data_IF_422157053115
#
_entry.id   IF_422157053115
#
_cell.length_a   1.000
_cell.length_b   1.000
_cell.length_c   1.000
_cell.angle_alpha   90.00
_cell.angle_beta   90.00
_cell.angle_gamma   90.00
#
_symmetry.space_group_name_H-M   'P 1'
#
loop_
_entity.id
_entity.type
_entity.pdbx_description
1 polymer ?
#
# COMPACT_ATOMS: atom_id res chain seq x y z
N UNK A 1 -14.34 -10.53 21.73
CA UNK A 1 -13.20 -11.63 21.78
C UNK A 1 -12.53 -12.24 22.71
N UNK A 2 -12.35 -13.03 23.26
CA UNK A 2 -11.20 -13.50 24.49
C UNK A 2 -9.78 -12.84 23.81
N UNK A 3 -9.07 -11.84 23.89
CA UNK A 3 -7.97 -11.61 23.56
C UNK A 3 -6.81 -11.71 24.75
N UNK A 4 -5.70 -12.50 24.24
CA UNK A 4 -4.55 -12.91 25.33
C UNK A 4 -3.45 -11.61 24.95
N UNK A 5 -3.42 -11.09 25.87
CA UNK A 5 -2.40 -10.19 25.58
C UNK A 5 -0.98 -10.43 26.58
N UNK A 6 0.39 -10.05 25.99
CA UNK A 6 1.19 -10.76 26.62
C UNK A 6 2.46 -9.44 26.63
N UNK A 7 2.86 -9.25 28.02
CA UNK A 7 4.27 -8.27 28.26
C UNK A 7 5.89 -9.64 27.94
N UNK A 8 6.63 -8.48 27.61
CA UNK A 8 8.03 -9.10 26.78
C UNK A 8 8.55 -10.07 28.28
N UNK A 9 9.35 -11.55 27.70
CA UNK A 9 9.25 -12.40 28.47
C UNK A 9 8.39 -13.34 29.52
N UNK A 10 7.09 -13.06 29.22
CA UNK A 10 5.67 -14.06 29.95
C UNK A 10 5.79 -15.37 28.31
N UNK A 11 5.52 -16.85 29.82
CA UNK A 11 5.36 -17.91 29.10
C UNK A 11 4.07 -17.47 28.46
N UNK A 12 3.59 -18.31 27.09
CA UNK A 12 2.90 -17.50 26.51
C UNK A 12 2.15 -19.71 26.26
N UNK A 13 2.88 -20.45 26.12
CA UNK A 13 2.69 -22.43 25.99
C UNK A 13 3.62 -23.14 26.60
N UNK A 14 3.79 -23.48 27.45
CA UNK A 14 3.92 -24.93 27.95
C UNK A 14 4.01 -26.32 27.46
N UNK A 15 3.70 -26.06 25.64
CA UNK A 15 3.55 -27.38 24.91
C UNK A 15 4.90 -27.33 23.81
N UNK A 16 5.47 -28.64 23.91
CA UNK A 16 6.46 -28.84 22.85
C UNK A 16 5.61 -28.52 21.34
N UNK A 17 4.58 -28.68 21.06
CA UNK A 17 4.24 -28.88 20.00
C UNK A 17 3.88 -28.17 19.07
N UNK A 18 4.63 -26.23 19.69
CA UNK A 18 3.96 -25.24 19.34
C UNK A 18 4.74 -24.60 18.57
N UNK A 19 5.29 -24.62 16.88
CA UNK A 19 5.95 -23.64 16.14
C UNK A 19 5.98 -22.52 16.56
N UNK A 20 7.24 -21.70 16.69
CA UNK A 20 7.42 -20.43 17.29
C UNK A 20 7.19 -19.75 16.04
N UNK A 21 6.48 -18.50 15.77
CA UNK A 21 6.56 -17.64 15.29
C UNK A 21 7.24 -16.52 15.39
N UNK A 22 7.13 -15.48 14.65
CA UNK A 22 7.42 -14.09 15.15
C UNK A 22 6.74 -13.40 16.43
N UNK A 23 7.90 -12.91 17.09
CA UNK A 23 7.47 -12.25 18.60
C UNK A 23 7.66 -13.35 19.51
N UNK A 24 7.96 -14.26 19.19
CA UNK A 24 8.38 -15.45 20.30
C UNK A 24 9.58 -16.00 20.19
N UNK A 25 10.12 -16.46 21.35
CA UNK A 25 11.92 -17.56 21.17
C UNK A 25 10.90 -18.66 22.68
N UNK A 26 12.02 -19.46 22.28
CA UNK A 26 12.35 -20.44 23.43
C UNK A 26 13.40 -20.41 24.68
N UNK A 27 12.79 -20.30 25.68
CA UNK A 27 13.43 -20.42 27.00
C UNK A 27 13.07 -21.54 28.05
N UNK A 28 14.24 -22.43 28.42
CA UNK A 28 13.83 -23.09 29.36
C UNK A 28 12.78 -24.27 29.20
N UNK A 29 12.76 -24.75 27.88
CA UNK A 29 11.83 -25.19 27.23
C UNK A 29 10.42 -24.94 27.04
N UNK A 30 10.27 -23.56 27.34
CA UNK A 30 9.32 -23.10 27.29
C UNK A 30 8.81 -21.94 26.13
N UNK A 31 8.16 -21.50 25.62
CA UNK A 31 7.26 -20.63 24.45
C UNK A 31 7.17 -19.21 25.04
N UNK A 32 7.97 -18.58 25.23
CA UNK A 32 8.45 -17.06 25.90
C UNK A 32 8.12 -15.64 24.84
N UNK A 33 7.26 -14.86 25.12
CA UNK A 33 6.81 -13.71 24.48
C UNK A 33 8.53 -13.33 24.26
N UNK A 34 8.94 -12.50 22.82
CA UNK A 34 10.15 -11.25 22.60
C UNK A 34 9.54 -9.79 22.93
N UNK A 35 8.37 -9.96 22.67
CA UNK A 35 7.51 -8.47 22.43
C UNK A 35 6.26 -8.15 23.34
N UNK A 36 6.03 -6.92 23.50
CA UNK A 36 4.41 -6.67 23.91
C UNK A 36 3.23 -6.60 22.76
N UNK A 37 2.53 -7.62 23.20
CA UNK A 37 1.50 -7.90 22.46
C UNK A 37 0.26 -8.60 22.75
N UNK A 38 -0.10 -9.05 21.08
CA UNK A 38 -1.24 -9.71 21.25
C UNK A 38 -0.96 -11.24 20.58
N UNK A 39 -1.02 -12.39 21.48
CA UNK A 39 -0.91 -13.69 21.09
C UNK A 39 -1.71 -13.94 19.76
N UNK A 40 -1.20 -14.16 18.98
CA UNK A 40 -1.56 -14.73 17.61
C UNK A 40 -1.34 -16.55 16.98
N UNK A 41 -2.39 -17.23 17.59
CA UNK A 41 -2.47 -18.67 17.55
C UNK A 41 -3.37 -19.01 15.54
N UNK A 42 -2.04 -19.59 15.02
CA UNK A 42 -2.87 -20.50 13.84
C UNK A 42 -2.00 -21.52 13.59
N UNK A 43 -3.19 -22.33 13.65
CA UNK A 43 -2.67 -23.99 13.86
C UNK A 43 -1.56 -23.92 14.93
N UNK A 44 -0.76 -24.86 14.31
CA UNK A 44 0.43 -24.86 15.92
C UNK A 44 1.35 -23.47 15.86
N UNK A 45 1.25 -23.10 14.58
CA UNK A 45 2.27 -21.74 14.64
C UNK A 45 1.70 -20.48 15.82
N UNK A 46 2.68 -19.95 16.39
CA UNK A 46 1.98 -19.43 17.90
C UNK A 46 3.07 -17.93 17.86
N UNK A 47 2.81 -16.66 17.51
CA UNK A 47 3.65 -15.71 17.20
C UNK A 47 2.81 -14.77 18.25
N UNK A 48 3.35 -13.64 18.39
CA UNK A 48 2.95 -12.61 19.00
C UNK A 48 2.72 -11.19 17.75
N UNK A 49 2.26 -10.52 17.66
CA UNK A 49 1.51 -9.37 17.29
C UNK A 49 1.98 -7.88 18.31
N UNK A 50 3.24 -7.42 17.62
CA UNK A 50 3.22 -6.23 18.67
C UNK A 50 2.39 -5.10 18.44
N UNK A 51 2.19 -4.45 19.61
CA UNK A 51 1.25 -3.03 19.62
C UNK A 51 1.72 -2.01 18.60
N UNK A 52 2.75 -1.87 18.50
CA UNK A 52 3.33 -1.08 17.80
C UNK A 52 4.72 -1.57 17.14
N UNK A 53 4.78 -1.84 15.64
CA UNK A 53 6.10 -2.27 15.13
C UNK A 53 5.91 -1.17 13.63
N UNK A 54 7.38 -1.21 13.05
CA UNK A 54 7.79 -0.81 11.57
C UNK A 54 7.48 -1.75 11.14
N UNK A 55 6.80 -1.43 9.60
CA UNK A 55 6.66 -1.81 8.26
C UNK A 55 7.64 -3.43 8.08
N UNK A 56 6.79 -4.82 8.47
CA UNK A 56 7.73 -5.83 8.05
C UNK A 56 7.30 -6.22 6.23
N UNK A 57 7.99 -6.37 5.36
CA UNK A 57 8.04 -6.41 4.17
C UNK A 57 7.76 -7.87 4.11
N UNK A 58 6.81 -7.82 2.77
CA UNK A 58 6.00 -9.54 2.69
C UNK A 58 6.71 -9.26 0.58
N UNK A 59 7.08 -10.39 0.13
CA UNK A 59 7.27 -10.48 -0.94
C UNK A 59 5.56 -10.40 -1.76
N UNK A 60 5.58 -9.93 -2.91
CA UNK A 60 3.68 -9.24 -3.62
C UNK A 60 3.52 -8.13 -2.41
N UNK A 61 3.99 -7.33 -1.57
CA UNK A 61 3.38 -6.22 -0.76
C UNK A 61 3.11 -5.26 -2.15
N UNK A 62 2.69 -4.65 -1.95
CA UNK A 62 2.68 -3.04 -2.75
C UNK A 62 3.32 -1.80 -2.09
N UNK A 63 4.25 -1.16 -2.01
CA UNK A 63 4.83 -0.38 -1.57
C UNK A 63 4.88 1.08 -2.49
N UNK A 64 4.11 1.99 -1.30
CA UNK A 64 5.09 3.46 -1.54
C UNK A 64 6.08 3.82 -1.22
N UNK A 65 7.33 4.22 -1.93
CA UNK A 65 8.57 4.80 -1.01
C UNK A 65 9.00 5.98 -1.82
N UNK A 66 10.17 6.36 -0.71
CA UNK A 66 11.23 7.71 -1.42
C UNK A 66 12.06 6.84 -1.77
N UNK A 67 12.88 7.76 -2.75
CA UNK A 67 14.03 7.90 -3.43
C UNK A 67 14.89 8.35 -2.58
N UNK A 68 15.55 7.75 -1.66
CA UNK A 68 17.40 8.46 -0.84
C UNK A 68 18.32 8.77 -1.41
N UNK A 69 18.90 7.43 -2.50
CA UNK A 69 20.21 7.77 -2.65
C UNK A 69 19.53 7.25 -3.86
N UNK A 70 21.29 7.73 -5.28
CA UNK A 70 21.04 7.16 -6.69
C UNK A 70 22.16 6.44 -6.59
N UNK A 71 22.88 5.28 -6.33
CA UNK A 71 23.64 4.58 -6.73
C UNK A 71 23.86 3.84 -8.22
N UNK A 72 25.62 3.42 -8.67
CA UNK A 72 25.48 3.42 -9.97
C UNK A 72 24.27 2.53 -11.19
N UNK A 73 23.68 1.29 -9.88
CA UNK A 73 23.39 0.40 -11.02
C UNK A 73 21.67 -0.03 -10.17
N UNK A 74 21.38 0.76 -8.86
CA UNK A 74 20.19 0.84 -7.90
C UNK A 74 19.86 2.19 -7.47
N UNK A 75 18.75 2.38 -6.80
CA UNK A 75 18.08 3.29 -6.36
C UNK A 75 17.94 2.39 -4.66
N UNK A 76 18.09 3.47 -4.25
CA UNK A 76 18.40 3.04 -2.17
C UNK A 76 16.72 3.97 -2.03
N UNK A 77 15.73 3.25 -1.64
CA UNK A 77 14.57 3.45 -1.65
C UNK A 77 13.79 3.44 -0.26
N UNK A 78 13.52 4.13 0.95
CA UNK A 78 12.70 4.21 2.10
C UNK A 78 11.31 4.02 1.46
N UNK A 79 11.36 2.42 2.32
CA UNK A 79 9.80 1.84 2.71
C UNK A 79 9.20 2.05 3.83
N UNK A 80 9.98 2.61 4.76
CA UNK A 80 9.71 2.62 6.61
C UNK A 80 10.01 1.15 7.34
N UNK A 81 10.40 0.75 6.64
CA UNK A 81 10.54 -0.78 7.20
C UNK A 81 12.12 -0.68 7.73
N UNK A 82 12.91 -1.90 8.47
CA UNK A 82 13.65 -1.52 9.14
C UNK A 82 15.10 -1.51 8.64
N UNK A 83 15.41 -1.83 7.24
CA UNK A 83 16.30 -2.08 6.56
C UNK A 83 15.68 -0.96 4.88
N UNK A 84 16.71 -0.03 4.15
CA UNK A 84 16.00 0.38 2.90
C UNK A 84 15.95 -0.96 2.04
N UNK A 85 15.01 -0.52 1.03
CA UNK A 85 14.81 -1.36 0.02
C UNK A 85 15.50 -0.72 -1.18
N UNK A 86 16.00 -1.79 -2.58
CA UNK A 86 16.19 -1.16 -3.68
C UNK A 86 15.76 -1.99 -4.72
N UNK A 87 15.64 -0.67 -5.85
CA UNK A 87 15.30 -0.93 -6.75
C UNK A 87 16.35 -0.74 -8.35
N UNK A 88 16.38 -1.88 -8.74
CA UNK A 88 17.53 -2.24 -9.70
C UNK A 88 17.61 -1.76 -10.72
N UNK A 89 18.20 -1.08 -11.35
CA UNK A 89 17.58 -0.45 -13.30
C UNK A 89 17.02 -1.42 -14.19
N UNK A 90 17.44 -3.07 -13.43
CA UNK A 90 16.93 -4.18 -14.23
C UNK A 90 15.15 -4.62 -14.01
N UNK A 91 15.06 -3.91 -13.11
CA UNK A 91 13.71 -3.67 -12.67
C UNK A 91 13.06 -3.01 -12.79
N UNK A 92 13.00 -2.16 -13.47
CA UNK A 92 12.62 -0.80 -14.14
C UNK A 92 12.37 -1.26 -15.52
N UNK A 93 10.93 -0.53 -15.59
CA UNK A 93 10.39 -0.37 -17.44
C UNK A 93 11.55 0.90 -18.05
N UNK A 94 12.07 0.36 -18.78
CA UNK A 94 12.95 1.75 -19.79
C UNK A 94 11.42 1.88 -20.96
N UNK A 95 12.06 3.65 -20.85
CA UNK A 95 10.84 4.67 -22.08
C UNK A 95 11.15 3.70 -23.32
N UNK A 96 10.02 3.68 -24.18
CA UNK A 96 9.56 2.76 -25.17
C UNK A 96 9.10 1.46 -24.85
N UNK A 97 9.32 0.81 -23.50
CA UNK A 97 8.51 -0.61 -23.40
C UNK A 97 9.27 -1.82 -23.70
N UNK A 98 10.05 -1.40 -24.24
CA UNK A 98 11.39 -2.70 -24.84
C UNK A 98 12.11 -3.15 -24.10
N UNK A 99 11.79 -4.46 -24.06
CA UNK A 99 12.91 -4.91 -22.79
C UNK A 99 14.06 -5.85 -23.85
N UNK A 100 15.18 -4.57 -23.58
CA UNK A 100 16.54 -4.87 -23.63
C UNK A 100 17.13 -4.57 -23.33
N UNK A 101 18.76 -5.66 -23.53
CA UNK A 101 20.28 -5.34 -22.58
C UNK A 101 20.45 -3.41 -21.56
N UNK A 102 20.27 -3.73 -20.30
CA UNK A 102 20.75 -2.48 -19.56
C UNK A 102 22.14 -1.95 -20.36
N UNK A 103 22.71 -0.60 -21.05
CA UNK A 103 23.59 -0.14 -21.70
C UNK A 103 24.17 0.46 -20.61
N UNK A 104 25.35 1.05 -20.53
CA UNK A 104 26.53 2.17 -19.74
C UNK A 104 25.96 3.05 -19.83
N UNK A 105 25.57 3.63 -21.09
CA UNK A 105 24.59 4.50 -21.24
C UNK A 105 23.13 4.92 -20.27
N UNK A 106 22.47 3.89 -20.31
CA UNK A 106 21.09 3.83 -19.42
C UNK A 106 21.75 3.74 -17.53
N UNK A 107 23.28 3.22 -17.00
CA UNK A 107 23.42 3.93 -15.78
C UNK A 107 24.21 4.87 -15.83
N UNK A 108 24.56 5.98 -16.79
CA UNK A 108 24.80 6.82 -16.46
C UNK A 108 23.59 8.07 -16.63
N UNK A 109 22.24 7.70 -17.18
CA UNK A 109 21.10 8.24 -16.98
C UNK A 109 20.49 8.08 -16.44
N UNK A 110 20.39 7.51 -15.22
CA UNK A 110 19.66 6.60 -13.94
C UNK A 110 19.04 7.92 -13.03
N UNK A 111 19.51 9.14 -13.46
CA UNK A 111 18.62 9.86 -12.01
C UNK A 111 17.77 10.78 -13.19
N UNK A 112 17.84 10.56 -14.32
CA UNK A 112 16.82 10.75 -15.50
C UNK A 112 15.56 10.19 -15.49
N UNK A 113 15.54 8.96 -14.24
CA UNK A 113 14.61 8.36 -14.48
C UNK A 113 13.45 8.74 -12.86
N UNK A 114 14.50 8.65 -12.00
CA UNK A 114 14.53 8.71 -10.62
C UNK A 114 15.59 9.62 -10.22
N UNK A 115 14.97 10.74 -9.46
CA UNK A 115 15.67 11.35 -9.01
C UNK A 115 15.87 11.35 -7.38
N UNK A 116 16.49 11.63 -6.10
CA UNK A 116 16.28 11.95 -4.66
C UNK A 116 15.53 12.69 -4.54
N UNK A 117 14.75 12.43 -3.13
CA UNK A 117 13.30 12.45 -2.99
C UNK A 117 11.87 12.59 -3.82
N UNK A 118 12.18 11.75 -4.75
CA UNK A 118 11.23 11.41 -5.76
C UNK A 118 9.98 10.14 -4.53
N UNK A 119 9.06 10.13 -5.23
CA UNK A 119 8.14 9.33 -4.82
C UNK A 119 7.75 8.45 -5.48
N UNK A 120 7.82 6.71 -5.26
CA UNK A 120 7.64 5.85 -6.25
C UNK A 120 6.64 4.70 -5.82
N UNK A 121 5.85 4.44 -6.24
CA UNK A 121 5.13 2.99 -6.22
C UNK A 121 5.94 1.81 -6.46
N UNK A 122 5.78 0.79 -6.34
CA UNK A 122 6.77 -0.43 -6.83
C UNK A 122 6.27 -1.65 -5.65
N UNK A 123 6.52 -2.76 -6.17
CA UNK A 123 6.21 -4.53 -5.75
C UNK A 123 7.22 -4.89 -5.09
N UNK A 124 7.17 -5.92 -3.89
CA UNK A 124 8.32 -6.27 -3.15
C UNK A 124 8.76 -7.27 -3.89
N UNK A 125 9.49 -7.58 -4.92
CA UNK A 125 10.01 -8.81 -5.92
C UNK A 125 10.72 -10.01 -4.96
N UNK A 126 11.51 -9.52 -3.85
CA UNK A 126 12.46 -10.49 -3.37
C UNK A 126 12.73 -10.22 -2.38
N UNK A 127 12.71 -10.79 -0.83
CA UNK A 127 13.54 -10.46 0.43
C UNK A 127 14.71 -11.43 0.25
N UNK A 128 15.96 -10.95 0.37
CA UNK A 128 16.65 -12.08 0.77
C UNK A 128 17.02 -11.93 2.67
N UNK A 129 16.81 -13.35 3.16
CA UNK A 129 16.66 -12.84 4.71
C UNK A 129 18.11 -12.98 5.21
N UNK A 130 19.15 -13.38 4.65
CA UNK A 130 20.38 -13.50 5.32
C UNK A 130 20.93 -12.32 5.19
N UNK A 131 20.89 -11.30 4.29
CA UNK A 131 21.63 -9.96 4.17
C UNK A 131 20.37 -9.08 4.13
N UNK A 132 19.25 -9.04 4.64
CA UNK A 132 17.89 -8.67 4.82
C UNK A 132 18.11 -7.59 3.82
N UNK A 133 18.49 -7.57 2.74
CA UNK A 133 18.38 -6.79 1.17
C UNK A 133 16.97 -7.30 0.84
N UNK A 134 16.38 -6.15 0.46
CA UNK A 134 15.10 -6.23 0.08
C UNK A 134 14.90 -5.41 -1.45
N UNK A 135 14.26 -6.00 -2.57
CA UNK A 135 14.45 -6.16 -3.45
C UNK A 135 13.23 -5.83 -4.28
N UNK A 136 13.03 -4.24 -5.16
CA UNK A 136 11.88 -3.95 -5.10
C UNK A 136 11.86 -4.30 -6.82
N UNK A 137 10.96 -3.98 -7.46
CA UNK A 137 10.50 -4.03 -8.80
C UNK A 137 9.18 -2.89 -9.26
N UNK A 138 9.48 -2.41 -10.56
CA UNK A 138 7.88 -1.90 -11.01
C UNK A 138 7.99 -2.20 -12.53
N UNK A 139 7.84 -3.78 -12.93
CA UNK A 139 7.74 -4.51 -14.06
C UNK A 139 6.46 -3.91 -14.48
N UNK A 140 5.39 -3.47 -13.95
CA UNK A 140 3.98 -3.65 -14.61
C UNK A 140 4.02 -1.96 -14.79
N UNK A 141 3.13 -1.60 -15.79
CA UNK A 141 2.86 0.19 -16.46
C UNK A 141 2.18 0.62 -14.69
N UNK A 142 1.09 0.19 -13.99
CA UNK A 142 1.07 0.60 -12.81
C UNK A 142 1.68 1.25 -11.82
N UNK A 143 2.97 0.69 -11.66
CA UNK A 143 4.10 0.82 -11.10
C UNK A 143 4.62 2.45 -11.54
N UNK A 144 5.20 2.47 -10.51
CA UNK A 144 6.38 4.13 -11.30
C UNK A 144 6.31 5.28 -10.22
N UNK A 145 6.64 6.35 -10.70
CA UNK A 145 6.69 7.69 -10.52
C UNK A 145 5.70 8.34 -9.97
N UNK A 146 5.54 9.01 -8.90
CA UNK A 146 4.16 9.37 -8.37
C UNK A 146 4.47 11.02 -8.67
N UNK A 147 3.53 11.43 -9.01
CA UNK A 147 3.55 13.09 -9.14
C UNK A 147 1.85 13.37 -8.99
N UNK A 148 1.71 14.77 -8.88
CA UNK A 148 0.58 15.75 -9.17
C UNK A 148 -0.35 15.08 -7.86
N UNK A 149 0.09 14.72 -6.56
CA UNK A 149 -1.11 14.26 -5.92
C UNK A 149 -0.26 14.55 -3.96
N UNK A 150 -0.76 13.95 -3.20
CA UNK A 150 -0.65 14.43 -1.92
C UNK A 150 0.06 12.93 -1.37
N UNK A 151 1.10 12.45 -0.70
CA UNK A 151 1.60 12.01 0.37
C UNK A 151 1.00 11.89 1.69
N UNK A 152 0.54 10.59 2.60
CA UNK A 152 0.28 10.40 3.95
C UNK A 152 0.86 9.62 4.49
N UNK A 153 0.92 9.55 5.43
CA UNK A 153 1.61 8.52 6.13
C UNK A 153 1.07 7.80 7.54
N UNK A 154 0.36 6.64 7.77
CA UNK A 154 -0.14 6.05 8.95
C UNK A 154 1.13 5.19 9.26
N UNK A 155 0.52 4.09 10.99
CA UNK A 155 0.85 2.99 11.01
C UNK A 155 0.69 2.20 10.66
N UNK A 156 1.64 1.34 10.20
CA UNK A 156 1.34 -0.14 8.75
C UNK A 156 0.55 -1.15 9.26
N UNK A 157 0.38 -1.17 10.65
CA UNK A 157 -0.46 -2.01 11.28
C UNK A 157 -2.02 -2.11 10.94
N UNK A 158 -2.51 -0.36 10.76
CA UNK A 158 -3.82 0.15 10.70
C UNK A 158 -4.31 -0.35 9.39
N UNK A 159 -2.98 -0.25 7.99
CA UNK A 159 -3.56 -0.73 6.45
C UNK A 159 -3.90 -2.39 6.74
N UNK A 160 -5.35 -2.61 6.11
CA UNK A 160 -5.37 -4.16 5.84
C UNK A 160 -4.99 -4.63 4.42
N UNK A 161 -4.08 -5.24 4.86
CA UNK A 161 -3.88 -5.82 3.41
C UNK A 161 -5.05 -6.48 2.13
N UNK A 162 -4.91 -6.20 1.17
CA UNK A 162 -5.91 -6.26 0.02
C UNK A 162 -5.74 -6.58 -1.15
N UNK A 163 -6.46 -7.60 -1.95
CA UNK A 163 -5.93 -8.14 -2.87
C UNK A 163 -5.79 -6.80 -3.92
N UNK A 164 -6.20 -5.66 -4.17
CA UNK A 164 -5.77 -4.91 -4.85
C UNK A 164 -5.53 -3.62 -3.71
N UNK A 165 -4.30 -2.90 -4.30
CA UNK A 165 -4.29 -1.59 -3.92
C UNK A 165 -4.22 -0.52 -4.31
N UNK A 166 -4.51 -0.74 -5.22
CA UNK A 166 -4.99 0.46 -6.59
C UNK A 166 -6.20 1.22 -6.32
N UNK A 167 -7.22 1.83 -6.11
CA UNK A 167 -8.17 2.03 -6.17
C UNK A 167 -8.52 3.37 -6.50
N UNK A 168 -9.77 3.26 -7.34
CA UNK A 168 -10.25 4.78 -7.88
C UNK A 168 -11.36 4.97 -7.24
N UNK A 169 -11.71 5.85 -5.90
CA UNK A 169 -12.32 5.73 -5.07
C UNK A 169 -13.69 6.84 -5.81
N UNK A 170 -15.04 6.74 -5.77
CA UNK A 170 -16.57 7.28 -6.25
C UNK A 170 -16.17 8.68 -6.45
N UNK A 171 -15.64 9.70 -5.46
CA UNK A 171 -14.97 10.91 -5.03
C UNK A 171 -14.11 11.23 -6.48
N UNK A 172 -13.68 10.65 -7.08
CA UNK A 172 -12.72 11.08 -8.39
C UNK A 172 -11.66 10.95 -7.82
N UNK A 173 -11.41 10.50 -6.85
CA UNK A 173 -9.72 10.16 -6.15
C UNK A 173 -9.07 8.67 -6.49
N UNK A 174 -8.22 8.98 -6.56
CA UNK A 174 -6.91 7.62 -7.25
C UNK A 174 -6.65 7.70 -5.63
N UNK A 175 -6.92 6.53 -4.82
CA UNK A 175 -6.03 6.26 -3.68
C UNK A 175 -4.99 4.81 -4.40
N UNK A 176 -3.83 5.13 -3.92
CA UNK A 176 -2.52 4.30 -3.32
C UNK A 176 -2.02 3.70 -2.27
N UNK A 177 -3.31 2.93 -1.56
CA UNK A 177 -2.43 1.84 -0.35
C UNK A 177 -1.18 1.53 0.04
N UNK A 178 -0.30 1.78 0.29
CA UNK A 178 0.66 1.16 0.23
C UNK A 178 0.98 0.21 1.94
N UNK A 179 1.33 -0.92 1.64
CA UNK A 179 0.99 -2.04 2.55
C UNK A 179 2.43 -1.63 4.18
N UNK A 180 2.84 -0.69 3.30
CA UNK A 180 3.98 -0.06 4.11
C UNK A 180 3.37 1.50 5.37
N UNK A 181 1.79 1.60 4.96
CA UNK A 181 1.47 2.54 5.54
C UNK A 181 1.83 4.00 5.05
N UNK A 182 2.39 3.93 3.85
CA UNK A 182 2.45 4.95 2.96
C UNK A 182 1.60 4.96 2.30
N UNK A 183 0.81 5.95 1.55
CA UNK A 183 -0.33 6.17 1.23
C UNK A 183 0.36 7.41 0.23
N UNK A 184 -0.65 7.12 -0.98
CA UNK A 184 -0.48 7.86 -2.03
C UNK A 184 -1.83 8.88 -2.78
N UNK A 185 -2.23 9.70 -2.45
CA UNK A 185 -3.71 10.61 -3.05
C UNK A 185 -3.50 11.02 -4.43
N UNK A 186 -3.97 11.00 -5.56
CA UNK A 186 -3.85 11.54 -6.88
C UNK A 186 -5.46 12.05 -7.52
N UNK A 187 -5.62 12.55 -8.98
CA UNK A 187 -6.66 12.40 -9.77
C UNK A 187 -6.13 11.09 -10.34
N UNK A 188 -7.21 10.54 -11.18
CA UNK A 188 -7.36 8.83 -11.57
C UNK A 188 -6.43 10.23 -13.17
N UNK A 189 -5.70 8.76 -13.69
CA UNK A 189 -5.33 9.27 -15.58
C UNK A 189 -6.76 8.47 -16.07
N UNK A 190 -6.84 9.35 -17.05
CA UNK A 190 -8.03 7.97 -18.29
C UNK A 190 -7.75 6.66 -18.24
N UNK A 191 -6.40 6.21 -18.45
CA UNK A 191 -5.86 4.95 -18.38
C UNK A 191 -6.34 4.13 -17.40
N UNK A 192 -6.31 5.05 -16.24
CA UNK A 192 -7.12 4.41 -14.58
C UNK A 192 -8.46 4.15 -14.35
N UNK A 193 -9.46 5.46 -15.59
CA UNK A 193 -10.41 5.47 -15.42
C UNK A 193 -11.15 3.79 -16.35
N UNK A 194 -10.22 3.60 -17.24
CA UNK A 194 -10.84 2.12 -17.72
C UNK A 194 -10.64 1.22 -16.93
N UNK A 195 -10.13 1.33 -15.66
CA UNK A 195 -10.51 0.18 -14.69
C UNK A 195 -11.66 0.29 -13.63
N UNK A 196 -12.36 1.51 -14.38
CA UNK A 196 -13.72 1.98 -13.65
C UNK A 196 -14.70 0.62 -14.01
N UNK A 197 -14.52 -0.06 -15.19
CA UNK A 197 -15.74 -0.57 -16.41
C UNK A 197 -15.96 -1.42 -15.33
N UNK A 198 -15.15 -2.09 -14.44
CA UNK A 198 -15.35 -3.47 -14.39
C UNK A 198 -15.54 -3.16 -12.71
N UNK A 199 -15.02 -1.75 -11.80
CA UNK A 199 -16.12 -1.66 -10.69
C UNK A 199 -17.08 -1.25 -10.40
N UNK A 200 -18.14 -1.21 -11.04
CA UNK A 200 -19.48 -1.27 -10.74
C UNK A 200 -20.04 -2.24 -9.21
N UNK A 201 -19.14 -2.43 -8.60
CA UNK A 201 -19.50 -3.89 -7.25
C UNK A 201 -19.42 -3.11 -6.26
N UNK A 202 -19.93 -2.02 -5.88
CA UNK A 202 -20.72 -1.10 -4.71
C UNK A 202 -21.92 -0.86 -4.47
N UNK A 203 -23.07 -1.18 -5.66
CA UNK A 203 -23.85 -1.63 -5.08
C UNK A 203 -24.79 -2.89 -5.45
N UNK A 204 -24.64 -4.33 -4.81
CA UNK A 204 -25.18 -5.08 -4.03
C UNK A 204 -25.16 -5.61 -2.93
N UNK A 205 -25.86 -6.05 -1.97
CA UNK A 205 -25.89 -6.82 -0.55
C UNK A 205 -25.12 -7.94 -1.20
N UNK A 206 -24.24 -8.22 -0.20
CA UNK A 206 -23.98 -9.40 0.01
C UNK A 206 -24.53 -11.02 0.25
N UNK A 207 -24.47 -11.74 -0.70
CA UNK A 207 -24.41 -13.34 -0.82
C UNK A 207 -23.89 -14.30 -1.82
N UNK A 208 -23.80 -13.26 -3.13
CA UNK A 208 -23.61 -13.68 -4.27
C UNK A 208 -21.74 -13.97 -4.52
N UNK A 209 -20.76 -13.63 -3.14
CA UNK A 209 -19.64 -13.29 -3.67
C UNK A 209 -18.54 -14.79 -3.97
N UNK A 210 -19.18 -16.14 -3.34
CA UNK A 210 -18.02 -16.51 -3.65
C UNK A 210 -18.15 -17.76 -5.00
N UNK A 211 -18.89 -17.37 -6.09
CA UNK A 211 -19.42 -18.40 -7.15
C UNK A 211 -18.46 -17.82 -8.26
N UNK A 212 -18.42 -16.05 -8.35
CA UNK A 212 -17.73 -15.53 -9.85
C UNK A 212 -16.42 -14.84 -9.28
N UNK A 213 -15.73 -15.44 -8.51
CA UNK A 213 -13.99 -15.02 -8.18
C UNK A 213 -13.40 -15.95 -9.02
N UNK A 214 -13.47 -16.84 -9.55
CA UNK A 214 -12.92 -18.12 -10.18
C UNK A 214 -13.11 -17.46 -11.69
N UNK A 215 -14.34 -16.89 -12.40
CA UNK A 215 -14.24 -16.60 -13.83
C UNK A 215 -13.68 -15.27 -14.24
N UNK A 216 -12.84 -14.23 -12.97
CA UNK A 216 -12.31 -13.42 -13.32
C UNK A 216 -10.82 -13.60 -14.01
N UNK A 217 -10.32 -14.46 -13.54
CA UNK A 217 -9.11 -15.12 -13.46
C UNK A 217 -8.34 -15.15 -14.83
N UNK A 218 -9.14 -16.21 -15.50
CA UNK A 218 -9.12 -16.74 -16.84
C UNK A 218 -9.42 -15.49 -17.90
N UNK A 219 -10.01 -14.84 -17.51
CA UNK A 219 -10.28 -13.30 -18.52
C UNK A 219 -8.93 -12.44 -18.30
N UNK A 220 -8.69 -12.35 -17.69
CA UNK A 220 -7.16 -11.27 -17.19
C UNK A 220 -5.84 -11.55 -17.98
N UNK A 221 -5.87 -13.09 -18.43
CA UNK A 221 -5.19 -13.42 -19.28
C UNK A 221 -5.25 -13.48 -20.50
N UNK A 222 -6.18 -13.51 -21.07
CA UNK A 222 -6.69 -13.27 -22.63
C UNK A 222 -6.68 -11.82 -23.24
N UNK A 223 -6.24 -10.88 -22.47
CA UNK A 223 -6.32 -9.61 -23.14
C UNK A 223 -4.57 -9.17 -23.19
N UNK A 224 -3.62 -9.89 -22.81
CA UNK A 224 -2.83 -9.66 -23.02
C UNK A 224 -2.00 -9.77 -24.14
N UNK A 225 -2.73 -10.23 -25.19
CA UNK A 225 -1.96 -10.67 -26.59
C UNK A 225 -1.91 -9.52 -27.55
N UNK A 226 -3.38 -8.41 -27.38
CA UNK A 226 -3.30 -7.44 -28.51
C UNK A 226 -3.04 -6.80 -28.61
N UNK A 227 -1.33 -5.96 -27.93
CA UNK A 227 -1.33 -4.82 -27.92
C UNK A 227 0.32 -4.83 -28.09
N UNK A 228 0.48 -5.42 -29.04
CA UNK A 228 1.60 -5.15 -30.17
C UNK A 228 2.00 -4.37 -31.37
N UNK A 229 0.82 -3.44 -31.16
CA UNK A 229 0.76 -2.47 -32.26
C UNK A 229 0.44 -0.65 -32.36
N UNK A 230 1.33 0.01 -32.28
CA UNK A 230 1.41 1.36 -32.23
C UNK A 230 2.16 1.88 -30.89
N UNK A 231 3.42 1.69 -30.48
CA UNK A 231 4.19 2.54 -30.07
C UNK A 231 5.18 3.11 -30.25
N UNK A 232 5.28 3.89 -31.46
CA UNK A 232 6.41 4.69 -32.57
C UNK A 232 5.91 6.34 -32.72
N UNK A 233 5.73 6.70 -31.19
CA UNK A 233 5.61 8.02 -31.07
C UNK A 233 6.26 8.75 -29.82
N UNK A 234 7.66 9.18 -29.35
CA UNK A 234 8.49 10.33 -28.30
C UNK A 234 8.68 9.48 -27.42
N UNK A 235 9.49 8.86 -27.11
CA UNK A 235 10.15 7.75 -26.30
C UNK A 235 10.88 8.20 -24.72
N UNK A 236 10.60 10.03 -24.80
CA UNK A 236 11.47 10.61 -23.68
C UNK A 236 10.74 10.57 -22.59
N UNK A 237 9.04 10.44 -22.49
CA UNK A 237 8.22 11.50 -21.33
C UNK A 237 7.52 10.64 -20.72
N UNK A 238 8.04 9.16 -20.71
CA UNK A 238 7.72 8.48 -19.56
C UNK A 238 7.77 8.97 -18.01
N UNK A 239 9.12 9.38 -18.12
CA UNK A 239 9.52 9.80 -16.64
C UNK A 239 9.21 11.27 -16.22
N UNK A 240 8.99 12.46 -17.60
CA UNK A 240 8.43 13.46 -17.36
C UNK A 240 6.88 13.79 -17.51
N UNK A 241 6.28 13.49 -16.38
CA UNK A 241 5.19 13.58 -16.41
C UNK A 241 4.59 15.01 -16.57
N UNK A 242 3.67 15.23 -17.72
CA UNK A 242 3.39 16.60 -17.69
C UNK A 242 2.45 16.89 -16.91
N UNK A 243 2.72 18.45 -16.19
CA UNK A 243 2.27 19.09 -15.04
C UNK A 243 0.29 18.57 -15.33
N UNK A 244 -0.17 17.96 -14.40
CA UNK A 244 -1.70 18.32 -14.49
C UNK A 244 -2.43 19.94 -13.97
N UNK A 245 -3.16 20.47 -14.72
CA UNK A 245 -4.02 21.37 -13.95
C UNK A 245 -5.28 20.58 -13.28
N UNK A 246 -4.39 20.72 -11.80
CA UNK A 246 -5.57 20.11 -10.74
C UNK A 246 -6.64 21.34 -10.19
N UNK A 247 -8.18 21.15 -10.77
CA UNK A 247 -9.18 21.81 -9.92
C UNK A 247 -9.24 21.88 -8.67
N UNK A 248 -9.78 23.60 -8.20
CA UNK A 248 -9.88 23.91 -6.61
C UNK A 248 -10.87 22.66 -6.13
N UNK A 249 -11.65 22.09 -6.89
CA UNK A 249 -13.04 21.18 -6.37
C UNK A 249 -12.12 19.55 -5.85
N UNK A 250 -11.04 18.93 -7.17
CA UNK A 250 -10.56 18.19 -6.99
C UNK A 250 -9.32 17.92 -5.87
N UNK A 251 -8.95 18.85 -5.71
CA UNK A 251 -8.27 19.09 -4.80
C UNK A 251 -9.14 19.22 -3.42
N UNK A 252 -9.97 19.69 -3.14
CA UNK A 252 -11.00 19.68 -2.03
C UNK A 252 -11.35 18.46 -1.66
N UNK A 253 -11.63 17.45 -2.77
CA UNK A 253 -11.88 15.74 -2.63
C UNK A 253 -10.28 15.22 -2.10
N UNK A 254 -9.35 15.86 -2.81
CA UNK A 254 -8.35 14.74 -1.96
C UNK A 254 -7.92 15.31 -0.93
N UNK A 255 -7.99 16.85 -0.54
CA UNK A 255 -8.14 16.77 1.14
C UNK A 255 -9.11 16.65 1.93
N UNK A 256 -10.43 15.88 1.75
CA UNK A 256 -11.21 15.07 2.60
C UNK A 256 -10.67 13.90 2.71
N UNK A 257 -10.35 12.79 1.47
CA UNK A 257 -9.94 11.75 1.50
C UNK A 257 -8.95 11.74 2.47
N UNK A 258 -7.79 12.50 2.75
CA UNK A 258 -6.34 12.61 3.39
C UNK A 258 -7.06 12.94 4.32
N UNK A 259 -8.12 13.82 5.46
CA UNK A 259 -8.45 14.13 6.80
C UNK A 259 -9.27 12.88 7.06
N UNK A 260 -9.94 12.22 6.08
CA UNK A 260 -10.66 11.19 7.03
C UNK A 260 -9.46 9.91 6.95
N UNK A 261 -8.41 9.76 6.23
CA UNK A 261 -7.36 8.60 6.72
C UNK A 261 -7.07 9.08 7.77
N UNK A 262 -6.32 10.37 8.32
CA UNK A 262 -5.83 10.82 9.35
C UNK A 262 -6.99 10.64 10.66
N UNK A 263 -7.74 10.93 10.30
CA UNK A 263 -8.95 10.60 11.76
C UNK A 263 -9.09 9.25 11.78
N UNK A 264 -9.08 8.07 10.94
CA UNK A 264 -9.07 7.07 11.12
C UNK A 264 -8.23 6.66 11.74
N UNK A 265 -6.58 6.56 11.14
CA UNK A 265 -5.34 6.48 11.57
C UNK A 265 -5.05 6.78 13.46
N UNK A 266 -6.01 8.33 13.90
CA UNK A 266 -6.29 9.18 15.36
C UNK A 266 -6.86 7.69 16.05
N UNK A 267 -8.30 7.42 15.49
CA UNK A 267 -8.67 6.65 16.06
C UNK A 267 -8.47 4.97 16.12
N UNK A 268 -7.02 4.76 15.93
CA UNK A 268 -6.70 3.37 15.56
C UNK A 268 -7.38 2.81 15.14
N UNK A 269 -8.47 2.98 13.99
CA UNK A 269 -8.99 1.97 13.29
C UNK A 269 -8.13 1.60 11.79
N UNK A 270 -8.52 0.14 11.76
CA UNK A 270 -8.22 -0.33 9.93
C UNK A 270 -9.01 0.73 9.03
N UNK A 271 -7.77 0.98 8.59
CA UNK A 271 -7.79 1.81 7.28
C UNK A 271 -7.83 0.74 5.39
N UNK A 272 -9.01 0.99 5.03
CA UNK A 272 -9.55 0.20 4.01
C UNK A 272 -10.33 0.72 3.34
N UNK A 273 -10.71 0.93 1.93
CA UNK A 273 -11.53 1.34 0.94
C UNK A 273 -12.57 1.59 1.68
N UNK A 274 -13.56 0.83 1.73
CA UNK A 274 -14.97 1.36 2.67
C UNK A 274 -14.76 2.47 4.04
N UNK A 275 -14.06 1.82 4.68
CA UNK A 275 -13.93 2.71 6.13
C UNK A 275 -13.34 3.90 5.84
N UNK A 276 -12.67 4.39 4.37
CA UNK A 276 -12.44 6.08 4.22
C UNK A 276 -13.58 6.47 4.09
N UNK A 277 -14.45 5.20 2.98
CA UNK A 277 -15.42 6.33 2.40
C UNK A 277 -16.86 6.26 3.35
N UNK A 278 -17.00 5.89 4.24
CA UNK A 278 -18.18 6.09 5.21
C UNK A 278 -17.69 6.99 6.09
N UNK A 279 -16.21 7.55 6.50
CA UNK A 279 -15.86 9.01 7.17
C UNK A 279 -15.96 9.60 5.86
N UNK A 280 -16.01 9.52 4.89
CA UNK A 280 -16.18 10.80 3.44
C UNK A 280 -17.73 10.93 3.56
N UNK A 281 -18.24 10.23 3.40
CA UNK A 281 -19.64 10.40 3.42
C UNK A 281 -20.26 10.81 4.27
N UNK A 282 -20.13 10.34 5.60
CA UNK A 282 -20.52 11.16 7.17
C UNK A 282 -19.68 12.65 7.27
N UNK A 283 -18.35 12.28 6.77
CA UNK A 283 -18.65 14.39 6.69
C UNK A 283 -19.18 15.09 5.56
N UNK A 284 -19.73 14.77 3.99
CA UNK A 284 -20.89 14.90 3.64
C UNK A 284 -22.15 15.34 4.23
N UNK A 285 -22.22 14.29 4.98
CA UNK A 285 -23.39 14.27 5.69
C UNK A 285 -23.76 15.33 6.68
N UNK A 286 -23.01 15.12 7.57
CA UNK A 286 -22.53 16.09 8.85
C UNK A 286 -22.47 17.56 8.09
N UNK A 287 -22.53 18.11 6.87
CA UNK A 287 -21.99 19.38 5.96
C UNK A 287 -20.40 20.20 6.94
N UNK A 288 -19.61 18.98 7.75
CA UNK A 288 -18.16 19.76 7.89
C UNK A 288 -17.19 19.62 7.06
N UNK A 289 -16.87 20.86 6.84
CA UNK A 289 -15.80 21.15 6.20
C UNK A 289 -14.40 20.11 6.00
N UNK A 290 -13.39 20.32 5.02
CA UNK A 290 -12.16 19.30 4.79
C UNK A 290 -11.66 20.06 6.33
N UNK A 291 -11.25 20.87 6.01
CA UNK A 291 -10.35 22.01 7.44
C UNK A 291 -10.41 21.15 8.78
N UNK A 292 -12.09 21.41 8.50
CA UNK A 292 -12.48 21.10 10.12
C UNK A 292 -12.51 19.39 10.33
N UNK A 293 -12.71 18.88 9.83
CA UNK A 293 -12.40 17.11 10.19
C UNK A 293 -11.19 16.72 10.73
N UNK A 294 -10.02 17.53 10.79
CA UNK A 294 -8.74 17.13 11.54
C UNK A 294 -9.10 17.75 13.45
N UNK A 295 -10.13 18.34 13.47
CA UNK A 295 -10.80 18.55 14.70
C UNK A 295 -11.04 17.36 15.67
N UNK A 296 -10.58 17.28 16.73
CA UNK A 296 -10.55 16.60 17.85
C UNK A 296 -12.19 15.85 17.85
N UNK A 297 -13.08 16.49 18.19
CA UNK A 297 -13.86 16.78 18.48
C UNK A 297 -14.96 15.75 17.26
N UNK A 298 -14.81 16.66 15.94
CA UNK A 298 -15.25 16.31 14.53
C UNK A 298 -14.40 14.87 14.01
N UNK A 299 -13.60 14.08 14.45
CA UNK A 299 -12.88 13.15 14.27
C UNK A 299 -13.58 11.98 14.77
N UNK A 300 -13.83 12.05 16.02
CA UNK A 300 -14.69 11.11 16.99
C UNK A 300 -16.14 10.89 15.85
N UNK A 301 -16.70 12.10 15.91
CA UNK A 301 -18.24 11.78 15.17
C UNK A 301 -17.91 11.24 13.82
N UNK A 302 -17.13 11.48 12.65
CA UNK A 302 -16.64 10.94 11.94
C UNK A 302 -16.37 9.63 11.68
N UNK A 303 -15.53 9.14 12.88
CA UNK A 303 -15.30 7.71 13.09
C UNK A 303 -16.27 6.87 13.90
N UNK A 304 -17.22 7.37 14.08
CA UNK A 304 -18.37 6.53 14.73
C UNK A 304 -19.04 5.49 14.23
N UNK A 305 -19.19 5.31 12.90
CA UNK A 305 -20.19 4.55 12.49
C UNK A 305 -18.99 3.34 11.72
N UNK A 306 -17.68 3.85 11.40
CA UNK A 306 -16.99 2.89 11.48
C UNK A 306 -16.19 1.77 12.56
N UNK A 307 -16.37 2.18 13.97
CA UNK A 307 -16.52 2.37 15.06
C UNK A 307 -17.57 0.79 15.68
N UNK A 308 -18.72 1.35 14.62
CA UNK A 308 -19.74 -0.13 14.83
C UNK A 308 -19.90 -1.02 14.16
N UNK A 309 -19.73 -0.95 12.54
CA UNK A 309 -19.10 -2.00 11.99
C UNK A 309 -17.74 -2.91 12.33
N UNK A 310 -17.35 -2.54 13.19
CA UNK A 310 -15.73 -3.48 13.99
C UNK A 310 -16.17 -3.99 14.86
N UNK A 311 -17.38 -3.71 15.32
CA UNK A 311 -18.05 -4.20 17.06
C UNK A 311 -18.62 -5.78 16.32
#
# INVERSE_FOLDING_TARGET
MNVQVVNLGEVITNENESIRGHGTFQKDGNLVSSVAGIVHRVNKLVSVKPLRSRYHPEVGDVVVGRITEVLRNNWKVDIGARHDAFLGLSAIILPGGVQRRRTSTDEMNMRNFYKEDELISAEIQKINYETFKISLHTRSFKYGKLSDGQFVTVPPMLIKRSKSHYLVLPNGVLLILGCNGFIWLSIPEESELKIKKISNWFISTTTELQELEDEINENSNKSIKDKNMDLETNNFDFYKKKEKMITKEQRLEICRVRNAILALSNSFLPIYPTSIMLVCKKSIEENINPKEMIKQKNMIILTSEVKELIK
#
